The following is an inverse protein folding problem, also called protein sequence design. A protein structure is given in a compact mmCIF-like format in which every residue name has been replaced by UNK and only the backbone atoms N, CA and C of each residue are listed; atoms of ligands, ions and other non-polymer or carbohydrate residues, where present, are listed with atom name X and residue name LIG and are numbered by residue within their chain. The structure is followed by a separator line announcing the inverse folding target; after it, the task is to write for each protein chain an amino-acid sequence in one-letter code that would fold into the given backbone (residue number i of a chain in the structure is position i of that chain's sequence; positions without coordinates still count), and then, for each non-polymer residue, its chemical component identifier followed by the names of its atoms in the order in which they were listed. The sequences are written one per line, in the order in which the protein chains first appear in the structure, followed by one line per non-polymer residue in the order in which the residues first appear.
data_IF_690325220825
#
_entry.id   IF_690325220825
#
_cell.length_a   1.000
_cell.length_b   1.000
_cell.length_c   1.000
_cell.angle_alpha   90.00
_cell.angle_beta   90.00
_cell.angle_gamma   90.00
#
_symmetry.space_group_name_H-M   'P 1'
#
loop_
_entity.id
_entity.type
_entity.pdbx_description
1 polymer ?
#
# COMPACT_ATOMS: atom_id res chain seq x y z
N UNK A 1 26.08 -12.39 -17.50
CA UNK A 1 24.76 -11.14 -18.39
C UNK A 1 25.02 -9.98 -18.05
N UNK A 2 24.78 -8.95 -18.97
CA UNK A 2 24.41 -7.57 -18.52
C UNK A 2 23.00 -7.57 -17.64
N UNK A 3 23.10 -6.69 -16.44
CA UNK A 3 22.13 -6.56 -15.74
C UNK A 3 21.10 -6.06 -16.77
N UNK A 4 19.87 -6.17 -16.49
CA UNK A 4 18.75 -5.60 -17.03
C UNK A 4 18.38 -4.16 -16.58
N UNK A 5 18.60 -3.46 -17.03
CA UNK A 5 17.94 -1.97 -16.45
C UNK A 5 16.91 -1.52 -16.40
N UNK A 6 16.02 -1.37 -15.27
CA UNK A 6 14.51 -1.14 -15.35
C UNK A 6 14.55 0.45 -14.82
N UNK A 7 13.89 1.23 -15.14
CA UNK A 7 13.36 2.60 -14.79
C UNK A 7 11.90 2.14 -14.11
N UNK A 8 11.69 2.46 -12.62
CA UNK A 8 10.66 3.12 -11.99
C UNK A 8 10.26 4.36 -11.76
N UNK A 9 9.17 4.60 -12.19
CA UNK A 9 8.51 5.89 -12.01
C UNK A 9 7.14 5.97 -11.10
N UNK A 10 7.63 6.87 -10.03
CA UNK A 10 6.74 7.35 -9.36
C UNK A 10 6.41 8.48 -9.42
N UNK A 11 5.31 9.50 -8.50
CA UNK A 11 4.78 10.71 -8.71
C UNK A 11 6.29 11.49 -7.55
N UNK A 12 5.98 11.20 -6.37
CA UNK A 12 6.15 11.24 -5.45
C UNK A 12 7.29 10.51 -4.35
N UNK A 13 8.45 10.72 -3.47
CA UNK A 13 8.78 9.49 -2.35
C UNK A 13 8.50 10.02 -1.12
N UNK A 14 7.56 10.48 -0.54
CA UNK A 14 6.99 10.70 0.71
C UNK A 14 6.48 9.76 1.55
N UNK A 15 5.46 9.39 2.46
CA UNK A 15 5.16 8.53 3.32
C UNK A 15 4.12 7.34 2.77
N UNK A 16 4.02 7.68 1.08
CA UNK A 16 2.62 7.01 0.63
C UNK A 16 2.76 5.34 0.85
N UNK A 17 1.92 4.80 0.71
CA UNK A 17 1.65 3.54 0.24
C UNK A 17 2.23 3.03 -1.00
N UNK A 18 2.22 3.55 -1.99
CA UNK A 18 2.57 3.74 -3.19
C UNK A 18 4.29 3.88 -3.52
N UNK A 19 4.56 5.05 -2.75
CA UNK A 19 6.28 5.51 -3.09
C UNK A 19 6.99 4.61 -1.97
N UNK A 20 6.43 4.03 -0.97
CA UNK A 20 7.03 2.85 -0.17
C UNK A 20 7.01 1.49 -1.16
N UNK A 21 6.24 0.72 -1.84
CA UNK A 21 5.88 -0.14 -2.67
C UNK A 21 7.33 -0.29 -3.82
N UNK A 22 7.70 1.22 -4.28
CA UNK A 22 7.79 1.71 -5.24
C UNK A 22 9.42 1.19 -4.92
N UNK A 23 9.89 2.22 -3.35
CA UNK A 23 11.38 1.85 -2.95
C UNK A 23 11.91 0.39 -2.76
N UNK A 24 10.85 -0.03 -2.22
CA UNK A 24 10.85 -1.49 -1.71
C UNK A 24 11.48 -2.01 -2.70
N UNK A 25 10.23 -2.48 -4.15
CA UNK A 25 11.00 -3.10 -4.96
C UNK A 25 12.21 -2.60 -5.77
N UNK A 26 12.69 -1.25 -5.64
CA UNK A 26 14.10 -0.82 -6.33
C UNK A 26 15.48 -1.30 -5.05
N UNK A 27 14.61 -1.69 -4.19
CA UNK A 27 16.38 -2.27 -3.18
C UNK A 27 15.58 -3.99 -3.00
N UNK A 28 14.63 -4.52 -3.35
CA UNK A 28 14.65 -6.26 -3.24
C UNK A 28 14.57 -6.56 -4.68
N UNK A 29 15.06 -5.87 -6.06
CA UNK A 29 15.09 -6.88 -6.87
C UNK A 29 16.49 -7.62 -7.21
N UNK A 30 16.76 -9.11 -7.56
CA UNK A 30 18.07 -9.14 -7.80
C UNK A 30 18.92 -8.20 -8.31
N UNK A 31 20.00 -7.52 -7.61
CA UNK A 31 21.15 -7.02 -8.61
C UNK A 31 21.81 -7.86 -8.97
N UNK A 32 22.07 -8.87 -9.29
CA UNK A 32 22.61 -10.00 -10.31
C UNK A 32 22.22 -9.81 -11.21
N UNK A 33 20.73 -9.48 -11.77
CA UNK A 33 20.39 -9.76 -12.71
C UNK A 33 19.48 -8.21 -13.17
N UNK A 34 19.12 -7.74 -12.25
CA UNK A 34 18.37 -6.13 -12.50
C UNK A 34 19.36 -5.23 -12.11
N UNK A 35 19.20 -3.84 -12.70
CA UNK A 35 19.58 -2.25 -12.27
C UNK A 35 18.41 -1.53 -12.01
N UNK A 36 18.17 -1.17 -10.68
CA UNK A 36 17.01 -0.37 -11.17
C UNK A 36 17.28 1.16 -10.79
N UNK A 37 16.40 1.80 -11.44
CA UNK A 37 16.98 3.00 -11.73
C UNK A 37 15.41 3.68 -10.81
N UNK A 38 15.68 4.90 -10.43
CA UNK A 38 13.86 5.59 -9.91
C UNK A 38 13.73 6.67 -10.91
N UNK A 39 12.84 7.48 -11.13
CA UNK A 39 12.39 8.71 -11.07
C UNK A 39 11.30 9.09 -10.59
N UNK A 40 11.33 10.32 -10.46
CA UNK A 40 10.37 11.24 -9.76
C UNK A 40 10.01 12.68 -9.79
N UNK A 41 8.72 13.00 -10.05
CA UNK A 41 8.40 14.53 -9.90
C UNK A 41 9.28 15.44 -8.84
N UNK A 42 9.42 14.93 -7.21
CA UNK A 42 10.19 15.54 -6.53
C UNK A 42 11.14 14.67 -6.13
N UNK A 43 12.46 15.50 -5.73
CA UNK A 43 13.85 14.85 -4.78
C UNK A 43 13.79 15.05 -3.29
N UNK A 44 12.47 15.24 -2.61
CA UNK A 44 12.54 14.56 -1.50
C UNK A 44 11.80 13.43 -0.86
N UNK A 45 12.01 13.63 0.54
CA UNK A 45 10.99 12.74 1.26
C UNK A 45 11.91 11.58 1.58
N UNK A 46 11.19 11.17 2.86
CA UNK A 46 11.97 9.75 3.66
C UNK A 46 12.26 8.51 2.52
N UNK A 47 11.61 8.47 1.19
CA UNK A 47 11.35 7.39 0.67
C UNK A 47 12.85 7.47 -0.61
N UNK A 48 13.11 9.06 -0.77
CA UNK A 48 14.06 9.84 -1.68
C UNK A 48 15.36 9.36 -0.76
N UNK A 49 15.63 9.72 0.56
CA UNK A 49 16.32 9.27 1.48
C UNK A 49 17.24 8.17 1.36
N UNK A 50 16.39 6.78 1.54
CA UNK A 50 16.42 5.44 1.38
C UNK A 50 16.78 5.18 0.23
N UNK A 51 16.32 5.84 -0.88
CA UNK A 51 17.18 5.07 -2.10
C UNK A 51 18.29 5.80 -2.71
N UNK A 52 18.84 6.66 -1.80
CA UNK A 52 19.97 7.53 -2.30
C UNK A 52 21.24 6.71 -1.21
N UNK A 53 20.64 6.04 0.09
CA UNK A 53 21.31 5.31 0.63
C UNK A 53 21.59 4.20 0.30
N UNK A 54 20.56 3.48 -0.57
CA UNK A 54 20.98 2.34 -1.28
C UNK A 54 21.31 2.35 -2.63
N UNK A 55 21.90 3.69 -3.14
CA UNK A 55 22.83 4.00 -4.03
C UNK A 55 22.26 3.60 -5.33
N UNK A 56 20.40 3.57 -5.37
CA UNK A 56 20.17 3.82 -6.48
C UNK A 56 19.91 4.54 -7.12
N UNK A 57 20.31 4.75 -8.52
CA UNK A 57 20.27 6.18 -9.63
C UNK A 57 18.67 6.70 -9.62
N UNK A 58 19.00 7.96 -9.47
CA UNK A 58 17.60 8.52 -9.28
C UNK A 58 17.67 9.73 -10.35
N UNK A 59 16.69 9.94 -11.21
CA UNK A 59 16.12 11.03 -11.83
C UNK A 59 15.05 12.05 -11.43
N UNK A 60 15.39 13.08 -11.35
CA UNK A 60 14.64 14.31 -10.99
C UNK A 60 14.14 15.02 -12.21
N UNK A 61 12.54 14.89 -12.25
CA UNK A 61 11.52 15.54 -12.76
C UNK A 61 10.82 16.26 -12.94
N UNK A 62 11.34 17.76 -12.31
CA UNK A 62 10.70 19.10 -12.29
C UNK A 62 9.60 19.43 -12.65
N UNK A 63 8.71 18.54 -12.59
CA UNK A 63 7.25 19.17 -12.72
C UNK A 63 5.90 19.18 -12.13
N UNK A 64 5.09 20.04 -12.62
CA UNK A 64 3.97 20.41 -11.38
C UNK A 64 2.72 19.72 -12.06
N UNK A 65 2.75 19.96 -13.75
CA UNK A 65 1.46 19.32 -14.12
C UNK A 65 2.01 18.45 -15.78
N UNK A 66 1.63 17.19 -15.99
CA UNK A 66 2.07 16.70 -16.85
C UNK A 66 1.87 17.08 -18.38
N UNK A 67 1.01 17.63 -18.15
CA UNK A 67 0.65 18.44 -19.79
C UNK A 67 0.57 20.07 -19.79
N UNK A 68 2.38 20.66 -19.71
CA UNK A 68 2.73 22.07 -19.61
C UNK A 68 3.84 22.14 -20.32
N UNK A 69 4.59 23.18 -20.16
CA UNK A 69 5.96 23.66 -20.51
C UNK A 69 7.11 22.70 -20.15
N UNK A 70 6.37 23.14 -18.66
CA UNK A 70 7.49 21.88 -18.02
C UNK A 70 7.45 20.73 -18.14
N UNK A 71 6.22 19.76 -18.64
CA UNK A 71 6.10 18.22 -18.70
C UNK A 71 6.85 18.15 -20.05
N UNK A 72 6.68 19.11 -21.41
CA UNK A 72 7.19 18.76 -22.23
C UNK A 72 9.29 18.71 -21.94
N UNK A 73 9.26 19.75 -21.21
CA UNK A 73 10.85 19.79 -20.80
C UNK A 73 11.49 18.21 -19.88
N UNK A 74 10.56 17.76 -18.68
CA UNK A 74 10.85 16.83 -18.39
C UNK A 74 10.42 15.13 -19.04
N UNK A 75 9.58 15.75 -19.97
CA UNK A 75 9.55 14.52 -21.21
C UNK A 75 11.60 14.33 -21.73
N UNK A 76 11.82 15.09 -22.32
CA UNK A 76 12.84 15.67 -23.39
C UNK A 76 14.57 14.73 -22.24
N UNK A 77 13.92 15.17 -21.07
CA UNK A 77 14.84 14.79 -20.17
C UNK A 77 14.68 13.42 -19.83
N UNK A 78 13.66 12.47 -19.60
CA UNK A 78 13.07 11.40 -19.80
C UNK A 78 13.43 10.79 -20.77
N UNK A 79 13.21 10.90 -22.12
CA UNK A 79 13.53 10.22 -23.10
C UNK A 79 14.96 10.38 -23.33
N UNK A 80 15.84 11.42 -22.96
CA UNK A 80 17.74 11.15 -22.94
C UNK A 80 17.48 10.08 -22.12
N UNK A 81 17.23 10.06 -20.87
CA UNK A 81 17.84 9.41 -19.64
C UNK A 81 17.71 8.04 -19.99
N UNK A 82 16.43 7.84 -20.45
CA UNK A 82 15.99 6.00 -20.84
C UNK A 82 16.79 5.46 -22.08
N UNK A 83 17.43 6.25 -23.13
CA UNK A 83 18.09 6.45 -24.18
C UNK A 83 19.88 6.07 -23.42
N UNK A 84 20.57 6.89 -22.61
CA UNK A 84 21.34 6.96 -22.18
C UNK A 84 22.16 5.90 -21.10
N UNK A 85 21.14 5.65 -20.47
CA UNK A 85 21.02 4.11 -19.65
C UNK A 85 20.29 3.00 -20.17
N UNK A 86 20.26 2.74 -21.85
CA UNK A 86 19.57 1.86 -22.42
C UNK A 86 18.58 1.45 -21.84
N UNK A 87 17.81 1.54 -20.71
CA UNK A 87 16.53 1.28 -20.18
C UNK A 87 15.81 -0.01 -20.80
N UNK A 88 15.52 -1.00 -20.38
CA UNK A 88 14.78 -2.25 -21.15
C UNK A 88 13.67 -2.42 -20.91
N UNK A 89 12.81 -2.14 -19.88
CA UNK A 89 11.68 -1.94 -18.66
C UNK A 89 11.53 -0.54 -18.19
N UNK A 90 10.32 0.04 -18.78
CA UNK A 90 9.88 1.11 -17.75
C UNK A 90 8.69 0.75 -17.49
N UNK A 91 8.71 0.91 -15.77
CA UNK A 91 7.35 0.97 -14.86
C UNK A 91 7.25 2.18 -14.60
N UNK A 92 5.77 2.62 -14.57
CA UNK A 92 5.18 3.46 -14.04
C UNK A 92 4.21 3.09 -12.94
N UNK A 93 3.87 3.87 -11.94
CA UNK A 93 3.40 4.14 -10.81
C UNK A 93 2.19 5.10 -11.11
N UNK A 94 0.78 5.24 -10.89
CA UNK A 94 -0.02 6.13 -11.01
C UNK A 94 -0.03 7.30 -10.25
N UNK A 95 0.00 8.41 -10.91
CA UNK A 95 -0.53 8.75 -12.21
C UNK A 95 0.80 9.50 -13.02
N UNK A 96 2.07 8.69 -12.64
CA UNK A 96 3.08 9.07 -13.24
C UNK A 96 3.10 8.53 -15.02
N UNK A 97 2.13 7.60 -14.88
CA UNK A 97 2.03 6.86 -16.17
C UNK A 97 1.23 7.77 -17.42
N UNK A 98 0.77 8.87 -16.88
CA UNK A 98 0.24 10.35 -17.89
C UNK A 98 1.53 10.54 -18.83
N UNK A 99 2.69 10.64 -17.95
CA UNK A 99 4.05 11.44 -18.64
C UNK A 99 4.84 10.26 -19.45
N UNK A 100 5.34 9.15 -18.61
CA UNK A 100 5.86 8.62 -18.91
C UNK A 100 5.92 7.35 -19.41
N UNK A 101 4.75 6.99 -19.99
CA UNK A 101 4.29 5.44 -20.90
C UNK A 101 4.38 6.61 -22.04
N UNK A 102 3.95 7.20 -22.95
CA UNK A 102 4.23 8.06 -23.90
C UNK A 102 5.91 8.15 -24.22
N UNK A 103 5.81 8.62 -23.41
CA UNK A 103 7.65 8.93 -23.57
C UNK A 103 8.69 7.31 -23.81
N UNK A 104 8.25 6.29 -23.18
CA UNK A 104 8.86 5.90 -23.05
C UNK A 104 8.85 4.58 -24.34
N UNK A 105 7.78 5.11 -25.03
CA UNK A 105 7.15 4.39 -25.90
C UNK A 105 7.88 4.85 -27.06
N UNK A 106 7.83 6.29 -27.41
CA UNK A 106 8.70 7.38 -28.64
C UNK A 106 9.43 6.96 -28.58
N UNK A 107 10.34 6.51 -27.65
CA UNK A 107 12.06 6.41 -27.48
C UNK A 107 12.28 5.12 -28.21
N UNK A 108 11.36 3.57 -27.79
CA UNK A 108 11.41 2.51 -28.02
C UNK A 108 11.63 1.69 -26.79
N UNK A 109 11.60 1.91 -26.07
CA UNK A 109 11.49 1.15 -24.84
C UNK A 109 11.12 -0.31 -25.16
N UNK A 110 11.90 -1.60 -24.84
CA UNK A 110 11.14 -2.92 -25.04
C UNK A 110 9.76 -3.16 -24.44
N UNK A 111 9.81 -2.50 -23.03
CA UNK A 111 8.91 -3.40 -21.84
C UNK A 111 8.03 -2.02 -21.24
N UNK A 112 7.13 -1.75 -21.80
CA UNK A 112 6.57 -0.79 -20.69
C UNK A 112 5.41 -1.41 -20.17
N UNK A 113 5.46 -1.03 -18.71
CA UNK A 113 4.09 -1.34 -17.73
C UNK A 113 3.68 -0.23 -17.02
N UNK A 114 2.49 -0.74 -16.37
CA UNK A 114 1.57 0.82 -15.85
C UNK A 114 0.80 0.04 -14.54
N UNK A 115 1.37 0.28 -13.57
CA UNK A 115 0.72 -0.12 -12.20
C UNK A 115 -0.90 0.80 -11.99
N UNK A 116 -1.68 0.33 -11.50
CA UNK A 116 -2.96 0.51 -11.04
C UNK A 116 -3.02 0.07 -9.55
N UNK A 117 -3.02 1.21 -8.93
CA UNK A 117 -2.77 0.62 -7.30
C UNK A 117 -4.13 1.00 -6.56
N UNK A 118 -5.11 1.54 -7.73
CA UNK A 118 -6.26 2.33 -6.73
C UNK A 118 -6.93 2.57 -7.88
N UNK A 119 -8.39 2.03 -7.44
CA UNK A 119 -9.42 2.71 -8.18
C UNK A 119 -9.99 4.10 -9.17
N UNK A 120 -9.81 4.28 -10.00
CA UNK A 120 -9.75 5.08 -11.24
C UNK A 120 -11.20 6.14 -10.82
N UNK A 121 -12.48 5.45 -10.26
CA UNK A 121 -13.27 6.39 -9.43
C UNK A 121 -13.04 7.27 -8.74
N UNK A 122 -11.89 7.19 -7.51
CA UNK A 122 -11.31 8.08 -6.72
C UNK A 122 -10.57 9.27 -7.22
N UNK A 123 -10.09 9.20 -8.73
CA UNK A 123 -9.84 10.59 -9.42
C UNK A 123 -11.07 11.17 -9.99
N UNK A 124 -9.67 12.44 -10.78
CA UNK A 124 -11.30 13.34 -10.90
C UNK A 124 -11.38 13.33 -12.87
N UNK A 125 -11.78 13.41 -12.95
CA UNK A 125 -12.47 12.90 -14.95
C UNK A 125 -11.14 13.17 -15.91
N UNK A 126 -10.42 14.30 -15.69
CA UNK A 126 -9.04 14.51 -16.90
C UNK A 126 -8.17 13.39 -16.38
N UNK A 127 -7.51 13.44 -15.03
CA UNK A 127 -6.61 11.89 -15.08
C UNK A 127 -6.86 10.56 -15.13
N UNK A 128 -8.28 10.62 -15.14
CA UNK A 128 -8.72 8.82 -15.30
C UNK A 128 -8.78 9.08 -16.89
N UNK A 129 -9.43 10.13 -17.72
CA UNK A 129 -9.27 9.86 -19.26
C UNK A 129 -7.55 10.13 -19.66
N UNK A 130 -6.92 10.67 -18.89
CA UNK A 130 -5.41 10.17 -19.36
C UNK A 130 -5.11 9.10 -19.18
N UNK A 131 -5.48 8.15 -18.04
CA UNK A 131 -4.53 7.11 -17.66
C UNK A 131 -5.31 6.21 -18.80
N UNK A 132 -6.30 6.13 -19.24
CA UNK A 132 -7.26 5.23 -20.11
C UNK A 132 -6.34 5.15 -21.32
N UNK A 133 -5.87 6.61 -21.73
CA UNK A 133 -5.46 6.70 -22.99
C UNK A 133 -3.97 5.88 -22.76
N UNK A 134 -3.47 5.92 -21.70
CA UNK A 134 -2.23 5.33 -21.53
C UNK A 134 -2.21 3.72 -21.81
N UNK A 135 -3.39 2.99 -21.16
CA UNK A 135 -3.38 1.96 -20.99
C UNK A 135 -2.76 1.10 -22.58
N UNK A 136 -3.50 1.40 -23.52
CA UNK A 136 -2.99 0.76 -24.89
C UNK A 136 -1.82 0.70 -25.27
N UNK A 137 -0.88 1.66 -24.28
CA UNK A 137 0.57 1.90 -24.79
C UNK A 137 1.36 0.83 -24.28
N UNK A 138 0.82 0.16 -23.12
CA UNK A 138 1.13 -0.42 -22.12
C UNK A 138 1.62 -1.93 -22.73
N UNK A 139 2.61 -2.51 -22.27
CA UNK A 139 2.68 -4.12 -22.82
C UNK A 139 1.67 -4.70 -21.15
N UNK A 140 1.85 -4.44 -19.99
CA UNK A 140 1.36 -4.80 -19.14
C UNK A 140 0.23 -3.81 -18.44
N UNK A 141 -0.43 -3.89 -17.61
CA UNK A 141 -0.96 -3.48 -16.53
C UNK A 141 -1.01 -4.11 -15.27
N UNK A 142 -0.40 -3.44 -14.46
CA UNK A 142 -0.09 -4.51 -12.93
C UNK A 142 -0.85 -4.08 -12.41
N UNK A 143 -1.71 -5.07 -11.20
CA UNK A 143 -2.21 -4.76 -10.14
C UNK A 143 -1.97 -5.66 -8.58
N UNK A 144 -2.25 -4.67 -7.41
CA UNK A 144 -1.82 -5.86 -6.42
C UNK A 144 -2.71 -6.85 -5.44
N UNK A 145 -3.66 -6.62 -6.27
CA UNK A 145 -4.97 -7.44 -5.88
C UNK A 145 -6.01 -8.22 -6.82
N UNK A 146 -6.59 -9.09 -6.65
CA UNK A 146 -7.87 -9.98 -7.42
C UNK A 146 -8.77 -9.16 -7.84
N UNK A 147 -8.98 -8.30 -6.61
CA UNK A 147 -10.57 -7.59 -6.87
C UNK A 147 -10.13 -5.83 -7.41
N UNK A 148 -8.47 -5.36 -7.57
CA UNK A 148 -8.46 -5.20 -8.83
C UNK A 148 -8.22 -5.45 -10.08
N UNK A 149 -7.86 -6.74 -10.58
CA UNK A 149 -7.60 -7.31 -11.95
C UNK A 149 -8.82 -7.34 -12.18
N UNK A 150 -10.13 -7.97 -11.34
CA UNK A 150 -11.05 -8.10 -11.66
C UNK A 150 -12.01 -6.65 -12.40
N UNK A 151 -11.57 -5.62 -11.16
CA UNK A 151 -12.26 -3.94 -11.95
C UNK A 151 -11.41 -3.79 -12.98
N UNK A 152 -10.26 -3.69 -13.72
CA UNK A 152 -9.73 -3.15 -14.61
C UNK A 152 -10.44 -4.51 -15.75
N UNK A 153 -10.55 -5.53 -15.83
CA UNK A 153 -11.21 -6.04 -16.79
C UNK A 153 -12.26 -5.97 -17.11
N UNK A 154 -13.35 -6.36 -16.09
CA UNK A 154 -14.73 -6.02 -16.04
C UNK A 154 -15.34 -4.24 -16.32
N UNK A 155 -14.81 -3.38 -15.24
CA UNK A 155 -15.66 -1.87 -15.20
C UNK A 155 -14.51 -1.17 -16.42
N UNK A 156 -13.44 -1.43 -16.70
CA UNK A 156 -11.98 -0.79 -17.26
C UNK A 156 -12.09 -1.39 -18.74
N UNK A 157 -12.33 -2.42 -19.26
CA UNK A 157 -12.82 -3.11 -20.49
C UNK A 157 -11.08 -3.34 -20.29
N UNK A 158 -10.05 -3.54 -20.05
CA UNK A 158 -9.21 -3.84 -20.29
C UNK A 158 -8.76 -5.27 -20.37
N UNK A 159 -8.44 -5.82 -21.45
CA UNK A 159 -7.96 -7.17 -21.89
C UNK A 159 -7.14 -8.30 -20.88
N UNK A 160 -7.92 -8.97 -20.54
CA UNK A 160 -7.69 -10.21 -19.12
C UNK A 160 -6.26 -10.39 -19.90
N UNK A 161 -5.44 -10.67 -20.77
CA UNK A 161 -4.46 -11.08 -21.31
C UNK A 161 -3.26 -10.00 -20.45
N UNK A 162 -3.62 -8.63 -20.89
CA UNK A 162 -2.32 -7.70 -20.51
C UNK A 162 -2.95 -7.44 -19.03
N UNK A 163 -3.60 -8.01 -18.34
CA UNK A 163 -3.55 -7.59 -16.87
C UNK A 163 -2.68 -8.57 -15.87
N UNK A 164 -1.52 -8.25 -15.42
CA UNK A 164 -0.68 -9.49 -14.44
C UNK A 164 -0.96 -9.03 -13.24
N UNK A 165 -1.18 -9.99 -12.57
CA UNK A 165 -1.05 -9.48 -11.23
C UNK A 165 -0.05 -9.97 -9.84
N UNK A 166 0.63 -9.04 -9.41
CA UNK A 166 1.60 -8.69 -8.34
C UNK A 166 1.21 -8.04 -6.80
N UNK A 167 1.29 -9.27 -6.11
CA UNK A 167 0.64 -8.61 -4.51
C UNK A 167 2.08 -7.87 -4.11
N UNK A 168 1.45 -6.64 -3.29
CA UNK A 168 2.37 -6.05 -2.19
C UNK A 168 3.39 -7.00 -1.33
N UNK A 169 4.28 -7.02 -1.14
CA UNK A 169 5.36 -7.31 0.00
C UNK A 169 5.50 -6.88 1.41
N UNK A 170 5.81 -7.62 2.44
CA UNK A 170 6.10 -7.02 3.40
C UNK A 170 7.71 -7.67 3.85
N UNK A 171 8.14 -6.40 4.34
CA UNK A 171 9.64 -6.93 5.24
C UNK A 171 9.41 -7.85 6.40
N UNK A 172 9.95 -8.99 6.38
CA UNK A 172 9.53 -9.69 7.52
C UNK A 172 10.77 -9.88 8.47
N UNK A 173 12.06 -9.26 8.04
CA UNK A 173 13.12 -8.61 8.77
C UNK A 173 12.80 -7.89 9.76
N UNK A 174 11.68 -7.04 9.54
CA UNK A 174 11.23 -5.52 10.18
C UNK A 174 9.79 -5.86 10.94
N UNK A 175 8.70 -6.60 9.64
CA UNK A 175 7.45 -6.58 10.24
C UNK A 175 7.31 -8.21 11.10
N UNK A 176 7.56 -8.68 11.83
CA UNK A 176 7.43 -10.09 12.81
C UNK A 176 6.86 -9.99 13.75
N UNK A 177 6.26 -11.10 14.65
CA UNK A 177 5.87 -11.10 15.85
C UNK A 177 6.63 -10.89 16.77
N UNK A 178 6.74 -10.01 17.85
CA UNK A 178 7.55 -9.82 19.17
C UNK A 178 6.66 -9.26 20.41
N UNK A 179 7.49 -9.25 21.28
CA UNK A 179 6.84 -8.82 22.72
C UNK A 179 6.21 -7.40 22.40
N UNK A 180 4.85 -7.42 23.51
CA UNK A 180 4.69 -5.90 23.27
C UNK A 180 5.26 -4.80 23.79
N UNK A 181 5.21 -3.85 22.93
CA UNK A 181 6.19 -2.21 23.57
C UNK A 181 5.41 -1.97 24.64
N UNK A 182 6.27 -1.47 25.85
CA UNK A 182 5.99 -0.39 26.89
C UNK A 182 5.34 1.24 26.81
N UNK A 183 4.78 1.19 26.87
CA UNK A 183 4.36 2.61 26.01
C UNK A 183 3.41 3.48 27.40
N UNK A 184 3.53 4.57 27.88
CA UNK A 184 3.15 5.19 28.75
C UNK A 184 1.79 5.53 28.40
N UNK A 185 1.63 5.71 27.12
CA UNK A 185 -0.08 6.21 26.75
C UNK A 185 -1.01 4.68 26.82
N UNK A 186 -0.24 3.47 26.81
CA UNK A 186 -1.04 2.33 26.98
C UNK A 186 -1.17 1.88 28.17
N UNK A 187 -0.03 2.29 29.42
CA UNK A 187 0.11 1.49 30.51
C UNK A 187 -0.95 1.05 30.77
N UNK A 188 -1.53 -0.09 31.64
CA UNK A 188 -2.76 -0.30 32.15
C UNK A 188 -3.72 -0.83 31.22
N UNK A 189 -3.79 -0.60 29.78
CA UNK A 189 -4.68 -0.91 28.89
C UNK A 189 -4.83 -2.55 28.82
N UNK A 190 -6.53 -3.30 29.01
CA UNK A 190 -6.35 -4.36 29.03
C UNK A 190 -6.28 -5.21 27.66
N UNK A 191 -6.56 -4.23 26.74
CA UNK A 191 -6.75 -4.45 25.37
C UNK A 191 -6.23 -3.61 24.55
N UNK A 192 -5.53 -3.50 23.39
CA UNK A 192 -5.38 -2.70 22.38
C UNK A 192 -6.14 -2.62 21.10
N UNK A 193 -6.90 -2.20 20.73
CA UNK A 193 -8.10 -1.91 19.52
C UNK A 193 -7.07 -1.09 18.50
N UNK A 194 -6.45 -1.31 17.54
CA UNK A 194 -6.06 0.34 16.49
C UNK A 194 -6.19 0.11 15.34
N UNK A 195 -5.79 1.32 14.60
CA UNK A 195 -5.12 1.73 13.39
C UNK A 195 -4.09 2.54 12.80
N UNK A 196 -3.38 1.98 11.83
CA UNK A 196 -2.60 2.99 11.66
C UNK A 196 -2.57 3.16 10.06
N UNK A 197 -2.96 3.94 9.56
CA UNK A 197 -2.96 4.76 8.34
C UNK A 197 -3.06 6.27 8.38
N UNK A 198 -2.75 6.65 6.91
CA UNK A 198 -3.38 7.96 6.75
C UNK A 198 -4.68 8.22 7.46
N UNK A 199 -4.38 9.70 8.20
CA UNK A 199 -6.19 10.03 8.36
C UNK A 199 -6.59 10.86 7.60
N UNK A 200 -7.37 9.94 6.44
CA UNK A 200 -8.09 10.25 5.25
C UNK A 200 -9.42 9.95 5.40
N UNK A 201 -10.55 10.66 4.97
CA UNK A 201 -11.91 9.85 4.86
C UNK A 201 -12.24 8.45 4.42
N UNK A 202 -11.57 8.71 3.41
CA UNK A 202 -11.39 6.67 2.77
C UNK A 202 -11.15 5.61 3.70
N UNK A 203 -10.50 6.23 4.97
CA UNK A 203 -9.61 4.97 5.36
C UNK A 203 -11.20 4.35 6.61
N UNK A 204 -12.55 5.40 7.34
CA UNK A 204 -13.28 5.20 7.50
C UNK A 204 -13.36 5.35 9.33
N UNK A 205 -12.05 5.58 9.37
CA UNK A 205 -11.93 5.63 10.77
C UNK A 205 -13.02 5.95 12.16
N UNK A 206 -14.07 7.33 11.44
CA UNK A 206 -15.16 7.07 12.66
C UNK A 206 -16.30 5.96 12.94
N UNK A 207 -15.86 5.22 12.05
CA UNK A 207 -16.95 3.88 11.97
C UNK A 207 -15.75 3.10 13.14
N UNK A 208 -14.99 2.93 13.05
CA UNK A 208 -13.87 2.18 14.35
C UNK A 208 -14.17 3.18 15.71
N UNK A 209 -14.16 4.20 15.63
CA UNK A 209 -14.64 4.89 16.82
C UNK A 209 -16.20 4.61 17.07
N UNK A 210 -17.13 4.43 16.51
CA UNK A 210 -18.31 4.02 16.79
C UNK A 210 -18.17 2.75 17.32
N UNK A 211 -17.65 1.76 16.44
CA UNK A 211 -17.85 0.74 16.83
C UNK A 211 -17.17 0.34 18.21
N UNK A 212 -15.79 0.94 18.90
CA UNK A 212 -15.07 0.70 19.69
C UNK A 212 -16.31 1.15 20.87
N UNK A 213 -16.63 2.25 20.54
CA UNK A 213 -17.80 3.02 21.64
C UNK A 213 -18.69 1.71 22.37
N UNK A 214 -19.38 1.41 20.92
CA UNK A 214 -20.56 0.61 20.97
C UNK A 214 -20.06 -0.88 21.55
N UNK A 215 -18.60 -1.26 21.44
CA UNK A 215 -18.33 -2.40 22.47
C UNK A 215 -18.45 -2.34 23.98
N UNK A 216 -18.25 -1.16 24.25
CA UNK A 216 -18.17 -1.10 25.84
C UNK A 216 -17.03 -1.19 26.32
N UNK A 217 -16.17 -1.72 25.42
CA UNK A 217 -14.43 -2.43 26.15
C UNK A 217 -13.92 -1.14 26.91
N UNK A 218 -13.96 0.37 26.32
CA UNK A 218 -13.41 1.27 26.97
C UNK A 218 -13.65 1.24 29.04
N UNK A 219 -14.81 0.87 29.27
CA UNK A 219 -15.58 0.37 30.49
C UNK A 219 -14.59 -0.76 30.82
N UNK A 220 -13.97 -1.28 30.14
CA UNK A 220 -12.90 -2.51 30.71
C UNK A 220 -11.55 -2.34 30.69
N UNK A 221 -11.34 -1.27 30.70
CA UNK A 221 -9.80 -0.44 30.52
C UNK A 221 -8.60 -1.26 29.39
N UNK A 222 -9.68 -1.25 28.01
CA UNK A 222 -8.99 -1.50 26.85
C UNK A 222 -8.91 0.45 25.89
N UNK A 223 -7.82 0.27 25.29
CA UNK A 223 -7.28 1.45 24.38
C UNK A 223 -7.74 1.41 23.08
N UNK A 224 -7.94 2.07 22.12
CA UNK A 224 -8.41 2.81 21.06
C UNK A 224 -7.12 3.36 21.02
N UNK A 225 -6.19 3.17 19.66
CA UNK A 225 -4.70 3.13 19.65
C UNK A 225 -5.22 3.82 18.18
N UNK A 226 -4.99 4.94 17.62
CA UNK A 226 -5.05 5.46 15.73
C UNK A 226 -3.31 6.49 15.61
N UNK A 227 -2.64 5.86 15.07
CA UNK A 227 -1.55 6.40 14.21
C UNK A 227 -1.69 6.76 13.39
N UNK A 228 -0.97 8.35 12.69
CA UNK A 228 -0.82 8.55 11.53
C UNK A 228 -0.92 9.83 11.45
N UNK A 229 -1.23 10.44 10.20
CA UNK A 229 -1.56 11.93 10.22
C UNK A 229 -2.28 12.11 9.10
N UNK A 230 -3.38 13.08 9.27
CA UNK A 230 -4.07 13.94 7.97
C UNK A 230 -5.13 14.69 7.92
N UNK A 231 -5.90 15.49 7.63
CA UNK A 231 -7.18 16.44 7.61
C UNK A 231 -7.70 15.69 8.67
N UNK A 232 -8.35 14.63 8.69
CA UNK A 232 -9.28 13.99 9.52
C UNK A 232 -8.87 14.06 11.09
N UNK A 233 -7.70 14.02 11.47
CA UNK A 233 -7.24 14.35 12.79
C UNK A 233 -8.21 15.33 14.05
N UNK A 234 -8.37 16.26 13.47
CA UNK A 234 -8.83 16.79 14.51
C UNK A 234 -10.91 16.89 14.59
N UNK A 235 -10.79 16.50 13.12
CA UNK A 235 -12.49 15.78 13.30
C UNK A 235 -12.23 14.26 14.34
N UNK A 236 -11.33 13.68 14.14
CA UNK A 236 -11.47 12.09 15.05
C UNK A 236 -11.20 12.49 16.60
N UNK A 237 -10.69 13.73 17.01
CA UNK A 237 -10.74 13.62 18.21
C UNK A 237 -11.93 14.33 18.60
N UNK A 238 -12.86 15.09 18.18
CA UNK A 238 -13.58 15.58 17.99
C UNK A 238 -14.94 14.81 18.75
N UNK A 239 -15.15 13.83 17.30
CA UNK A 239 -15.84 12.65 17.27
C UNK A 239 -15.67 12.03 18.39
N UNK A 240 -14.53 11.64 18.98
CA UNK A 240 -14.27 10.85 20.12
C UNK A 240 -14.57 10.96 21.21
N UNK A 241 -14.58 12.68 21.64
CA UNK A 241 -15.32 13.44 22.54
C UNK A 241 -16.81 13.16 22.57
N UNK A 242 -17.17 13.50 21.24
CA UNK A 242 -18.93 13.39 21.06
C UNK A 242 -19.15 11.95 21.73
N UNK A 243 -18.54 10.82 21.16
CA UNK A 243 -18.44 9.44 21.72
C UNK A 243 -18.31 9.21 23.52
N UNK A 244 -17.78 9.79 23.92
CA UNK A 244 -17.46 9.93 25.45
C UNK A 244 -16.05 8.72 25.26
N UNK A 245 -15.48 8.67 24.58
CA UNK A 245 -14.18 7.72 24.39
C UNK A 245 -12.92 8.31 24.57
N UNK A 246 -12.66 9.33 24.84
CA UNK A 246 -11.76 10.54 24.43
C UNK A 246 -10.57 10.21 25.82
N UNK A 247 -10.49 9.52 26.88
CA UNK A 247 -9.68 8.63 27.75
C UNK A 247 -9.45 7.43 27.39
N UNK A 248 -10.20 6.63 26.51
CA UNK A 248 -9.93 5.38 25.85
C UNK A 248 -9.07 5.54 25.15
N UNK A 249 -9.01 7.01 24.18
CA UNK A 249 -8.28 7.15 22.98
C UNK A 249 -7.32 8.08 22.74
N UNK A 250 -6.23 6.89 22.17
CA UNK A 250 -4.89 7.26 22.19
C UNK A 250 -4.93 7.81 20.46
N UNK A 251 -3.75 9.34 20.28
CA UNK A 251 -3.69 9.48 19.07
C UNK A 251 -2.04 9.82 18.88
N UNK A 252 -1.75 9.19 18.17
CA UNK A 252 -0.16 9.75 18.05
C UNK A 252 -0.08 9.79 16.35
N UNK A 253 0.99 10.91 15.64
CA UNK A 253 1.03 11.59 14.85
C UNK A 253 1.99 10.12 13.72
N UNK A 254 2.30 10.44 12.40
CA UNK A 254 2.75 9.45 11.66
C UNK A 254 4.42 9.30 12.24
N UNK A 255 4.51 7.92 12.22
CA UNK A 255 5.77 7.32 12.60
C UNK A 255 6.31 6.90 11.46
N UNK A 256 8.04 6.84 11.83
CA UNK A 256 9.03 6.18 11.17
C UNK A 256 9.03 4.58 11.64
N UNK A 257 8.58 4.51 12.63
CA UNK A 257 8.74 2.83 12.92
C UNK A 257 7.59 2.15 13.27
N UNK A 258 6.50 2.06 12.24
CA UNK A 258 5.30 1.28 12.26
C UNK A 258 4.99 0.02 12.77
N UNK A 259 6.19 -0.99 12.66
CA UNK A 259 5.85 -1.86 13.26
C UNK A 259 6.43 -2.48 14.99
N UNK A 260 6.87 -1.38 15.36
CA UNK A 260 6.67 -0.79 16.79
C UNK A 260 5.68 -0.89 17.49
N UNK A 261 4.52 0.46 16.77
CA UNK A 261 3.41 0.79 16.99
C UNK A 261 2.35 -0.44 16.90
N UNK A 262 2.58 -1.08 15.79
CA UNK A 262 1.78 -2.51 15.48
C UNK A 262 1.62 -3.50 16.15
N UNK A 263 2.94 -3.73 17.05
CA UNK A 263 3.30 -4.61 17.73
C UNK A 263 2.41 -4.52 19.38
N UNK A 264 1.90 -3.26 19.26
CA UNK A 264 1.37 -2.48 20.59
C UNK A 264 -0.28 -2.89 20.38
N UNK A 265 -0.41 -3.61 19.40
CA UNK A 265 -1.70 -3.38 18.87
C UNK A 265 -2.56 -4.84 19.11
N UNK A 266 -3.52 -5.42 19.85
CA UNK A 266 -3.96 -6.73 19.85
C UNK A 266 -4.98 -7.35 18.79
N UNK A 267 -5.66 -5.95 18.45
CA UNK A 267 -6.93 -6.30 17.54
C UNK A 267 -6.46 -4.80 16.52
N UNK A 268 -5.69 -5.10 15.19
CA UNK A 268 -6.08 -4.07 14.30
C UNK A 268 -7.47 -4.12 13.32
N UNK A 269 -7.72 -2.71 13.16
CA UNK A 269 -8.73 -2.68 12.92
C UNK A 269 -8.53 -1.76 10.97
N UNK A 270 -8.79 -2.55 9.85
CA UNK A 270 -9.06 -1.80 8.83
C UNK A 270 -10.37 -1.18 8.03
N UNK A 271 -10.99 -0.37 8.51
CA UNK A 271 -12.51 0.13 8.12
C UNK A 271 -12.86 0.73 6.94
N UNK A 272 -11.68 0.88 6.15
CA UNK A 272 -11.97 1.47 4.65
C UNK A 272 -12.98 1.38 4.17
N UNK A 273 -13.66 2.49 3.73
CA UNK A 273 -14.54 2.61 2.55
C UNK A 273 -14.16 2.46 0.90
N UNK A 274 -12.96 2.64 1.02
CA UNK A 274 -12.00 2.54 -0.47
C UNK A 274 -10.62 2.06 -0.24
N UNK A 275 -9.83 0.51 -0.96
CA UNK A 275 -8.78 -0.05 -0.48
C UNK A 275 -8.27 -0.94 -1.86
N UNK A 276 -7.16 -1.04 -2.27
CA UNK A 276 -7.36 -1.66 -3.53
C UNK A 276 -6.58 -3.08 -2.72
N UNK A 277 -5.08 -2.94 -2.05
CA UNK A 277 -4.41 -3.76 -1.00
C UNK A 277 -4.11 -3.25 0.25
N UNK A 278 -3.98 -3.68 1.08
CA UNK A 278 -3.41 -2.73 2.69
C UNK A 278 -2.91 -3.13 2.88
N UNK A 279 -1.26 -2.67 2.49
CA UNK A 279 0.19 -2.37 3.12
C UNK A 279 0.26 -2.41 4.74
N UNK A 280 -0.98 -1.83 5.55
CA UNK A 280 -1.05 -2.08 6.65
C UNK A 280 -1.49 -3.45 7.37
N UNK A 281 -2.68 -3.60 6.63
CA UNK A 281 -3.11 -4.64 7.00
C UNK A 281 -2.16 -5.63 6.91
N UNK A 282 -1.55 -6.22 5.98
CA UNK A 282 -0.27 -7.25 5.83
C UNK A 282 0.56 -6.94 6.71
N UNK A 283 1.13 -5.82 7.20
CA UNK A 283 1.93 -5.59 8.15
C UNK A 283 1.44 -6.06 9.54
N UNK A 284 0.64 -5.31 9.77
CA UNK A 284 -0.42 -5.82 10.74
C UNK A 284 -0.55 -7.37 11.31
N UNK A 285 -0.84 -7.86 10.23
CA UNK A 285 -0.67 -9.72 9.91
C UNK A 285 0.22 -9.98 10.38
N UNK A 286 1.73 -9.24 9.35
CA UNK A 286 2.85 -10.25 9.67
C UNK A 286 3.74 -9.50 11.26
N UNK A 287 2.65 -8.73 11.72
CA UNK A 287 3.49 -8.03 13.59
C UNK A 287 2.58 -9.45 14.52
N UNK A 288 1.85 -10.05 14.00
CA UNK A 288 1.19 -11.02 14.56
C UNK A 288 -0.34 -10.35 15.57
N UNK A 289 -0.80 -9.30 14.82
CA UNK A 289 -2.09 -8.68 15.00
C UNK A 289 -3.22 -9.48 14.97
N UNK A 290 -4.10 -9.79 15.69
CA UNK A 290 -5.51 -10.26 15.45
C UNK A 290 -6.07 -8.93 14.68
N UNK A 291 -6.13 -9.56 13.19
CA UNK A 291 -6.92 -8.49 12.14
C UNK A 291 -8.33 -8.87 11.63
N UNK A 292 -9.14 -7.31 12.03
CA UNK A 292 -10.49 -7.28 11.21
C UNK A 292 -10.34 -6.44 10.08
N UNK A 293 -10.75 -6.74 9.17
CA UNK A 293 -10.90 -5.50 7.71
C UNK A 293 -12.05 -5.77 7.40
N UNK A 294 -12.37 -4.27 6.84
CA UNK A 294 -14.46 -4.28 5.46
C UNK A 294 -13.86 -5.26 4.33
N UNK A 295 -15.17 -5.64 4.06
CA UNK A 295 -15.19 -6.94 2.91
C UNK A 295 -14.58 -5.66 1.74
N UNK A 296 -14.16 -5.09 1.46
CA UNK A 296 -13.58 -4.44 0.34
C UNK A 296 -12.38 -4.70 -0.38
N UNK A 297 -11.94 -4.34 -1.90
CA UNK A 297 -10.61 -4.66 -2.54
C UNK A 297 -10.18 -6.34 -2.30
N UNK A 298 -8.57 -5.99 -1.87
CA UNK A 298 -8.12 -6.93 -1.36
C UNK A 298 -8.05 -7.78 -0.07
N UNK A 299 -8.96 -6.90 0.84
CA UNK A 299 -9.01 -7.44 2.18
C UNK A 299 -9.66 -8.84 2.40
N UNK A 300 -10.05 -9.01 1.66
CA UNK A 300 -11.03 -10.39 1.65
C UNK A 300 -9.98 -11.69 1.52
N UNK A 301 -9.05 -11.01 0.24
CA UNK A 301 -7.52 -11.98 -0.25
C UNK A 301 -6.75 -12.44 0.82
N UNK A 302 -6.73 -11.11 1.70
CA UNK A 302 -5.66 -11.16 2.88
C UNK A 302 -6.18 -12.03 3.97
N UNK A 303 -7.58 -11.65 4.66
CA UNK A 303 -8.05 -12.17 5.48
C UNK A 303 -8.54 -13.56 5.37
N UNK A 304 -9.03 -13.95 3.91
CA UNK A 304 -9.68 -15.31 3.57
C UNK A 304 -10.69 -15.65 4.43
N UNK A 305 -12.15 -15.31 4.58
CA UNK A 305 -13.34 -15.37 4.63
C UNK A 305 -13.36 -15.83 6.66
N UNK A 306 -12.51 -15.13 7.10
CA UNK A 306 -12.32 -15.66 8.81
C UNK A 306 -11.56 -16.37 9.06
N UNK A 307 -10.57 -17.48 7.89
CA UNK A 307 -9.33 -18.21 8.09
C UNK A 307 -8.25 -17.27 8.84
N UNK A 308 -7.95 -15.92 8.60
CA UNK A 308 -6.57 -15.07 9.34
C UNK A 308 -6.90 -13.95 9.71
N UNK A 309 -8.31 -13.78 10.28
CA UNK A 309 -8.83 -12.52 11.02
C UNK A 309 -10.64 -12.63 10.54
N UNK A 310 -10.92 -11.23 10.86
CA UNK A 310 -12.57 -11.80 10.31
C UNK A 310 -13.12 -10.32 9.65
N UNK A 311 -14.32 -10.62 8.87
CA UNK A 311 -14.70 -9.45 7.83
C UNK A 311 -16.08 -8.81 8.34
N UNK A 312 -16.10 -7.36 8.40
CA UNK A 312 -17.42 -6.91 8.29
C UNK A 312 -17.59 -5.97 6.69
N UNK A 313 -19.03 -5.66 7.14
CA UNK A 313 -19.17 -4.40 6.08
C UNK A 313 -18.97 -3.56 5.97
N UNK A 314 -18.10 -3.04 5.00
CA UNK A 314 -17.90 -1.47 4.96
C UNK A 314 -19.46 -0.51 5.43
N UNK A 315 -18.99 0.45 6.84
CA UNK A 315 -19.52 1.53 7.09
C UNK A 315 -20.52 0.71 8.11
N UNK A 316 -20.54 -0.49 8.46
CA UNK A 316 -21.13 -1.00 9.18
C UNK A 316 -20.59 -0.96 10.58
N UNK A 317 -20.79 0.24 12.12
CA UNK A 317 -20.06 0.14 12.91
C UNK A 317 -20.82 -0.85 14.28
N UNK A 318 -22.16 -1.45 13.82
CA UNK A 318 -22.26 -2.44 14.65
C UNK A 318 -21.85 -4.15 14.37
N UNK A 319 -21.84 -4.31 13.39
CA UNK A 319 -20.89 -5.37 12.78
C UNK A 319 -19.26 -5.29 12.98
N UNK A 320 -18.99 -4.09 12.40
CA UNK A 320 -17.64 -3.90 13.44
C UNK A 320 -17.31 -4.37 14.87
N UNK A 321 -18.31 -3.42 15.65
CA UNK A 321 -18.23 -3.82 17.49
C UNK A 321 -18.45 -5.27 17.31
N UNK A 322 -19.27 -5.77 16.80
CA UNK A 322 -19.60 -7.50 17.07
C UNK A 322 -17.84 -7.88 16.78
N UNK A 323 -17.48 -7.40 15.74
CA UNK A 323 -16.63 -8.49 15.40
C UNK A 323 -15.13 -8.82 16.07
N UNK A 324 -15.13 -7.08 17.07
CA UNK A 324 -14.31 -6.43 18.10
C UNK A 324 -14.58 -7.25 19.37
N UNK A 325 -15.75 -6.93 19.90
CA UNK A 325 -16.28 -8.04 20.82
C UNK A 325 -16.32 -9.72 20.87
N UNK A 326 -16.33 -10.17 19.84
CA UNK A 326 -15.71 -11.96 19.12
C UNK A 326 -14.23 -11.59 19.69
N UNK A 327 -13.45 -11.31 19.36
CA UNK A 327 -11.74 -11.48 19.32
C UNK A 327 -12.13 -11.22 21.15
N UNK A 328 -12.16 -9.75 21.51
CA UNK A 328 -12.10 -9.69 22.93
C UNK A 328 -12.38 -10.66 24.04
N UNK A 329 -13.86 -11.13 23.79
CA UNK A 329 -14.34 -12.28 24.44
C UNK A 329 -13.51 -13.37 24.54
N UNK A 330 -12.75 -13.86 23.50
CA UNK A 330 -12.10 -15.17 22.98
C UNK A 330 -10.73 -14.74 22.88
N UNK A 331 -9.90 -14.74 23.57
CA UNK A 331 -8.21 -14.86 23.56
C UNK A 331 -7.80 -15.88 22.52
N UNK A 332 -8.35 -17.36 22.94
CA UNK A 332 -7.61 -18.00 22.05
C UNK A 332 -8.13 -18.18 20.66
N UNK A 333 -9.05 -17.60 20.17
CA UNK A 333 -9.53 -17.37 18.70
C UNK A 333 -9.11 -16.40 18.37
N UNK A 334 -8.34 -15.11 19.04
CA UNK A 334 -7.83 -14.09 18.70
C UNK A 334 -6.39 -14.36 18.16
N UNK A 335 -5.48 -15.04 19.57
CA UNK A 335 -4.20 -15.55 19.33
C UNK A 335 -4.37 -16.77 18.19
N UNK A 336 -5.19 -17.65 17.79
CA UNK A 336 -4.98 -18.51 16.49
C UNK A 336 -5.26 -17.93 15.35
N UNK A 337 -5.91 -17.07 15.02
CA UNK A 337 -6.17 -15.93 13.94
C UNK A 337 -4.95 -15.29 13.74
N UNK A 338 -4.71 -14.67 14.50
CA UNK A 338 -2.90 -13.80 14.60
C UNK A 338 -1.75 -14.77 13.88
N UNK A 339 -1.94 -15.93 15.36
CA UNK A 339 -0.94 -16.89 14.46
C UNK A 339 -0.77 -17.40 12.56
N UNK A 340 -2.18 -17.37 12.26
CA UNK A 340 -2.59 -17.87 11.05
C UNK A 340 -2.41 -16.76 9.94
N UNK A 341 -2.69 -15.92 10.64
CA UNK A 341 -2.39 -14.00 9.81
C UNK A 341 -0.61 -13.79 9.53
N UNK A 342 0.08 -14.21 10.01
CA UNK A 342 1.28 -14.04 10.64
C UNK A 342 2.10 -15.10 9.87
N UNK A 343 1.67 -16.00 9.61
CA UNK A 343 2.73 -17.85 8.69
C UNK A 343 2.07 -16.96 7.78
N UNK A 344 1.30 -16.42 7.10
CA UNK A 344 0.53 -16.61 5.97
C UNK A 344 1.34 -15.37 5.10
N UNK A 345 1.11 -14.30 5.98
CA UNK A 345 1.94 -13.04 4.92
C UNK A 345 3.69 -13.48 5.35
N UNK A 346 4.30 -14.15 5.85
CA UNK A 346 5.78 -14.53 5.53
C UNK A 346 5.37 -15.61 5.04
N UNK A 347 4.95 -16.87 4.94
CA UNK A 347 4.92 -17.94 3.43
C UNK A 347 4.75 -17.06 2.24
N UNK A 348 4.00 -16.30 1.99
CA UNK A 348 3.13 -16.12 1.04
C UNK A 348 3.86 -14.73 0.48
N UNK A 349 3.70 -13.46 1.35
CA UNK A 349 3.56 -12.42 0.57
C UNK A 349 4.78 -11.27 1.41
N UNK A 350 6.15 -12.20 1.76
CA UNK A 350 7.21 -11.78 1.91
C UNK A 350 7.42 -10.34 0.97
N UNK A 351 8.86 -9.34 1.29
CA UNK A 351 9.23 -8.80 0.17
C UNK A 351 10.06 -9.84 -0.69
N UNK A 352 10.44 -10.01 -0.58
CA UNK A 352 11.41 -11.35 -1.14
C UNK A 352 10.90 -11.97 -2.61
N UNK A 353 9.41 -12.52 -1.85
CA UNK A 353 8.05 -13.23 -2.81
C UNK A 353 7.79 -12.36 -3.98
N UNK A 354 7.61 -11.02 -3.30
CA UNK A 354 6.59 -10.15 -4.00
C UNK A 354 8.10 -9.60 -5.11
N UNK A 355 9.18 -9.11 -5.20
CA UNK A 355 10.03 -9.08 -5.82
C UNK A 355 10.35 -10.23 -6.88
N UNK A 356 10.45 -11.37 -6.21
CA UNK A 356 10.64 -12.71 -7.07
C UNK A 356 9.31 -12.63 -8.15
N UNK A 357 8.40 -12.66 -7.92
CA UNK A 357 6.87 -12.59 -8.91
C UNK A 357 7.21 -11.18 -9.94
N UNK A 358 7.60 -10.15 -9.78
CA UNK A 358 7.75 -8.82 -10.03
C UNK A 358 8.64 -9.44 -11.16
N UNK A 359 10.36 -9.57 -10.68
CA UNK A 359 11.34 -10.39 -11.85
C UNK A 359 10.86 -11.40 -12.76
N UNK A 360 10.09 -12.22 -12.17
CA UNK A 360 9.06 -13.34 -13.56
C UNK A 360 8.37 -12.67 -14.45
N UNK A 361 7.61 -11.44 -13.88
CA UNK A 361 6.77 -10.60 -14.79
C UNK A 361 7.46 -10.33 -15.99
N UNK A 362 8.36 -9.03 -15.23
CA UNK A 362 9.28 -8.36 -15.78
C UNK A 362 10.19 -9.76 -17.30
N UNK A 363 10.78 -10.58 -17.27
CA UNK A 363 11.46 -11.25 -17.78
C UNK A 363 10.47 -12.27 -18.84
N UNK A 364 9.19 -11.93 -18.73
CA UNK A 364 8.15 -12.66 -19.65
C UNK A 364 7.90 -11.65 -20.82
N UNK A 365 7.69 -10.11 -19.86
CA UNK A 365 7.16 -9.46 -21.12
C UNK A 365 8.49 -8.88 -21.91
N UNK A 366 10.05 -9.14 -21.55
CA UNK A 366 11.28 -9.36 -22.21
C UNK A 366 11.42 -10.27 -23.51
N UNK A 367 11.03 -11.66 -23.36
CA UNK A 367 11.08 -12.85 -23.60
C UNK A 367 9.60 -12.02 -25.07
N UNK A 368 8.49 -12.11 -24.32
CA UNK A 368 7.42 -11.53 -25.37
C UNK A 368 7.92 -10.18 -26.42
N UNK A 369 8.76 -9.45 -25.97
CA UNK A 369 9.55 -8.24 -26.67
C UNK A 369 10.27 -8.97 -27.87
N UNK A 370 10.78 -10.38 -27.55
CA UNK A 370 11.76 -10.25 -28.20
C UNK A 370 13.82 -9.76 -27.97
N UNK A 371 13.83 -9.92 -26.52
CA UNK A 371 14.97 -9.35 -25.81
C UNK A 371 15.46 -10.22 -25.16
#
# INVERSE_FOLDING_TARGET
MSRIPVLLMVRQLDQGGVERDVAKMATHLDPSRFEPHVASYQNCGMRYDELLAAGIPFLHLPVAAPISRAGLCAARLLGRYLREHSIQIFHAWDPSAILGVPVARSVGVPVVISSQLSYREILDRKTRILLRATDPLCDALLVNCAAMRKYLIESEGVPAARVELCYNGVEVARFYPSERPSLDALQGASLVVGALCALRPEKGLMVLQEAFARSGLQCRGAKLLIVGSGPERERLVCHASTLGISRASVFIPAVSDAAFWMRAIDIFVLPSYSEAFSNALLEAMACGCAVIGSRIGGSPELIGDDERGLLFTSGDAAGLAAQILKLAGDPALRCELAKRAARFAAANLSMEIAASRMAAIYETLLRRAGV
#
